data_IF_390677464486
#
_entry.id   IF_390677464486
#
_cell.length_a   1.000
_cell.length_b   1.000
_cell.length_c   1.000
_cell.angle_alpha   90.00
_cell.angle_beta   90.00
_cell.angle_gamma   90.00
#
_symmetry.space_group_name_H-M   'P 1'
#
loop_
_entity.id
_entity.type
_entity.pdbx_description
1 polymer ?
#
# COMPACT_ATOMS: atom_id res chain seq x y z
N UNK A 1 -18.23 -5.75 -3.41
CA UNK A 1 -16.91 -4.85 -4.20
C UNK A 1 -15.62 -4.40 -2.92
N UNK A 2 -16.17 -4.75 -1.65
CA UNK A 2 -15.01 -4.07 -0.72
C UNK A 2 -13.96 -5.89 -0.44
N UNK A 3 -14.44 -6.73 -0.64
CA UNK A 3 -13.64 -7.82 -0.28
C UNK A 3 -12.69 -7.69 -1.95
N UNK A 4 -12.85 -7.80 -3.13
CA UNK A 4 -12.22 -7.76 -4.39
C UNK A 4 -11.03 -6.66 -4.09
N UNK A 5 -11.42 -5.65 -3.57
CA UNK A 5 -10.82 -4.20 -3.65
C UNK A 5 -9.21 -5.01 -2.44
N UNK A 6 -9.95 -5.15 -1.16
CA UNK A 6 -9.15 -5.58 -0.23
C UNK A 6 -7.92 -7.20 -0.52
N UNK A 7 -8.62 -7.82 -1.60
CA UNK A 7 -7.67 -8.82 -2.24
C UNK A 7 -6.51 -8.18 -3.04
N UNK A 8 -6.80 -7.31 -3.98
CA UNK A 8 -6.01 -6.25 -4.83
C UNK A 8 -4.99 -5.93 -4.12
N UNK A 9 -5.01 -5.11 -3.34
CA UNK A 9 -4.30 -4.61 -1.82
C UNK A 9 -3.54 -5.18 -1.57
N UNK A 10 -3.90 -6.42 -0.55
CA UNK A 10 -3.09 -7.44 -0.28
C UNK A 10 -1.78 -7.88 -1.34
N UNK A 11 -2.08 -8.25 -2.50
CA UNK A 11 -1.50 -8.98 -3.63
C UNK A 11 -0.43 -7.97 -3.70
N UNK A 12 -0.88 -6.37 -4.25
CA UNK A 12 -0.12 -5.66 -4.56
C UNK A 12 1.16 -5.21 -3.37
N UNK A 13 0.52 -5.39 -1.93
CA UNK A 13 1.79 -5.39 -1.29
C UNK A 13 2.70 -6.27 -1.27
N UNK A 14 1.75 -7.52 -1.19
CA UNK A 14 2.90 -8.30 -1.21
C UNK A 14 3.81 -8.60 -2.45
N UNK A 15 3.14 -8.52 -3.70
CA UNK A 15 4.32 -7.94 -4.76
C UNK A 15 5.50 -7.59 -4.31
N UNK A 16 5.00 -6.45 -3.73
CA UNK A 16 6.18 -5.14 -3.64
C UNK A 16 6.94 -5.60 -2.65
N UNK A 17 6.62 -6.39 -1.13
CA UNK A 17 7.48 -6.25 -0.41
C UNK A 17 8.42 -7.59 -1.09
N UNK A 18 8.21 -8.68 -2.01
CA UNK A 18 8.43 -9.87 -2.57
C UNK A 18 9.53 -9.29 -2.98
N UNK A 19 9.53 -7.95 -4.29
CA UNK A 19 10.42 -7.36 -5.41
C UNK A 19 11.38 -6.25 -4.94
N UNK A 20 11.71 -6.13 -3.58
CA UNK A 20 12.37 -4.70 -3.26
C UNK A 20 11.91 -4.08 -3.17
N UNK A 21 10.18 -4.18 -2.81
CA UNK A 21 9.56 -2.16 -3.10
C UNK A 21 9.54 -1.22 -4.13
N UNK A 22 10.59 -2.07 -5.07
CA UNK A 22 11.04 -0.75 -6.66
C UNK A 22 9.72 0.29 -6.68
N UNK A 23 8.42 0.36 -6.57
CA UNK A 23 7.55 0.96 -7.25
C UNK A 23 6.77 1.49 -6.14
N UNK A 24 7.27 1.73 -5.26
CA UNK A 24 6.67 2.16 -3.76
C UNK A 24 7.96 3.37 -3.51
N UNK A 25 7.42 4.41 -2.36
CA UNK A 25 8.39 5.74 -2.31
C UNK A 25 7.60 6.26 -0.61
N UNK A 26 8.58 6.74 0.06
CA UNK A 26 8.84 7.19 1.65
C UNK A 26 7.19 7.94 1.16
N UNK A 27 6.32 7.65 2.46
CA UNK A 27 5.17 8.51 2.59
C UNK A 27 5.17 9.63 3.11
N UNK A 28 6.22 9.71 4.06
CA UNK A 28 6.55 10.75 4.74
C UNK A 28 8.33 10.53 5.65
N UNK A 29 8.68 11.26 5.66
CA UNK A 29 10.35 11.90 6.28
C UNK A 29 10.14 11.19 7.22
N UNK A 30 9.22 11.19 8.44
CA UNK A 30 9.60 10.42 9.35
C UNK A 30 8.78 9.07 9.59
N UNK A 31 9.33 8.66 10.74
CA UNK A 31 8.35 7.09 11.50
C UNK A 31 7.18 7.00 11.81
N UNK A 32 6.70 5.82 11.52
CA UNK A 32 5.85 6.05 12.66
C UNK A 32 6.42 4.88 13.04
N UNK A 33 6.09 4.81 14.57
CA UNK A 33 6.21 3.91 15.77
C UNK A 33 8.11 3.45 15.28
N UNK A 34 8.81 3.83 14.57
CA UNK A 34 10.18 3.58 14.52
C UNK A 34 10.23 2.88 13.16
N UNK A 35 9.25 2.90 12.55
CA UNK A 35 9.14 2.41 11.06
C UNK A 35 9.23 3.29 9.76
N UNK A 36 9.76 3.02 8.92
CA UNK A 36 9.39 3.58 7.85
C UNK A 36 8.41 3.77 7.07
N UNK A 37 7.37 4.84 6.76
CA UNK A 37 5.86 4.52 6.29
C UNK A 37 6.03 4.61 4.66
N UNK A 38 6.04 3.69 3.97
CA UNK A 38 5.93 3.82 2.49
C UNK A 38 4.40 4.17 1.65
N UNK A 39 4.17 4.79 0.59
CA UNK A 39 3.14 4.61 -0.52
C UNK A 39 3.49 4.36 -1.78
N UNK A 40 2.16 3.58 -2.09
CA UNK A 40 2.27 3.61 -4.01
C UNK A 40 0.99 3.75 -3.93
N UNK A 41 0.45 3.90 -5.70
CA UNK A 41 -0.82 3.89 -5.85
C UNK A 41 -1.10 2.40 -6.68
N UNK A 42 -2.10 2.47 -6.98
CA UNK A 42 -2.59 1.18 -7.08
C UNK A 42 -3.93 1.20 -7.68
N UNK A 43 -3.93 0.94 -9.43
CA UNK A 43 -4.95 0.36 -10.05
C UNK A 43 -5.94 -0.25 -9.76
N UNK A 44 -7.07 -0.27 -9.63
CA UNK A 44 -8.23 -1.43 -9.06
C UNK A 44 -9.14 -1.73 -10.13
N UNK A 45 -9.07 -1.07 -11.65
CA UNK A 45 -9.65 -1.20 -12.50
C UNK A 45 -10.77 -0.30 -12.59
N UNK A 46 -11.78 -0.52 -13.15
CA UNK A 46 -13.23 0.04 -12.92
C UNK A 46 -14.30 0.74 -11.91
N UNK A 47 -13.19 0.38 -9.91
CA UNK A 47 -13.13 0.58 -8.97
C UNK A 47 -12.52 1.75 -9.37
N UNK A 48 -11.21 2.15 -9.72
CA UNK A 48 -10.55 3.42 -9.94
C UNK A 48 -9.21 3.17 -9.40
N UNK A 49 -8.64 4.11 -8.46
CA UNK A 49 -7.21 3.99 -7.79
C UNK A 49 -7.22 4.45 -6.75
N UNK A 50 -6.38 3.85 -6.27
CA UNK A 50 -6.23 4.12 -4.61
C UNK A 50 -4.99 4.25 -4.11
N UNK A 51 -4.59 5.03 -2.98
CA UNK A 51 -3.38 5.27 -2.22
C UNK A 51 -3.20 4.90 -1.02
N UNK A 52 -2.01 4.05 -1.20
CA UNK A 52 -2.06 2.83 -0.08
C UNK A 52 -0.77 3.25 0.90
N UNK A 53 -1.03 3.71 2.02
CA UNK A 53 0.03 4.10 2.65
C UNK A 53 0.62 2.64 4.46
N UNK A 54 1.78 2.19 4.43
CA UNK A 54 1.90 0.87 5.04
C UNK A 54 3.09 0.87 6.11
N UNK A 55 3.42 0.45 6.82
CA UNK A 55 4.60 -0.10 7.08
C UNK A 55 4.72 -1.29 7.01
N UNK A 56 6.07 -1.65 7.29
CA UNK A 56 6.52 -2.82 6.92
C UNK A 56 7.53 -3.60 7.97
N UNK A 57 7.22 -4.96 8.83
CA UNK A 57 8.22 -5.33 10.40
C UNK A 57 8.15 -6.82 10.00
N UNK A 58 9.14 -7.09 9.99
CA UNK A 58 8.98 -8.71 10.17
C UNK A 58 8.46 -9.56 8.96
N UNK A 59 8.63 -8.93 7.50
CA UNK A 59 7.82 -9.28 6.69
C UNK A 59 5.83 -9.55 6.36
N UNK A 60 5.76 -8.88 7.73
CA UNK A 60 4.21 -7.91 7.83
C UNK A 60 3.75 -6.56 7.47
N UNK A 61 3.09 -6.42 6.55
CA UNK A 61 2.67 -5.16 6.13
C UNK A 61 1.47 -4.56 6.77
N UNK A 62 1.73 -3.65 7.36
CA UNK A 62 0.53 -2.91 8.24
C UNK A 62 -0.24 -1.51 7.44
N UNK A 63 -1.45 -1.94 6.79
CA UNK A 63 -2.09 -0.78 5.86
C UNK A 63 -2.26 0.14 7.09
N UNK A 64 -1.85 1.85 6.64
CA UNK A 64 -2.19 2.76 7.80
C UNK A 64 -3.33 3.63 7.22
N UNK A 65 -3.35 4.24 6.26
CA UNK A 65 -4.34 4.48 5.28
C UNK A 65 -4.65 4.06 3.62
N UNK A 66 -5.71 4.32 2.70
CA UNK A 66 -6.06 3.90 2.32
C UNK A 66 -7.06 4.90 1.29
N UNK A 67 -6.47 5.86 0.43
CA UNK A 67 -7.17 7.29 -0.12
C UNK A 67 -7.92 6.70 -1.13
N UNK A 68 -9.30 6.37 -1.69
CA UNK A 68 -9.86 5.93 -3.01
C UNK A 68 -9.96 7.39 -3.62
N UNK A 69 -10.00 7.42 -4.78
CA UNK A 69 -10.28 7.90 -5.71
C UNK A 69 -10.92 7.52 -6.67
N UNK A 70 -12.51 8.21 -6.62
CA UNK A 70 -13.46 7.70 -7.47
C UNK A 70 -13.35 8.42 -8.91
N UNK A 71 -13.47 7.93 -10.08
CA UNK A 71 -13.45 8.80 -11.11
C UNK A 71 -15.15 9.12 -11.30
#
# INVERSE_FOLDING_TARGET
MQKIAKQKIATAIEKETNTGMTKVKLAIRNEVNGLPCYEFRLNLGKIGSVRIAFTVYNDLATIRVVLVKSF
#
